data_IF_220374237029
#
_entry.id   IF_220374237029
#
_cell.length_a   1.000
_cell.length_b   1.000
_cell.length_c   1.000
_cell.angle_alpha   90.00
_cell.angle_beta   90.00
_cell.angle_gamma   90.00
#
_symmetry.space_group_name_H-M   'P 1'
#
loop_
_entity.id
_entity.type
_entity.pdbx_description
1 polymer ?
#
# COMPACT_ATOMS: atom_id res chain seq x y z
N UNK A 1 22.51 6.38 -17.85
CA UNK A 1 21.66 5.81 -18.52
C UNK A 1 21.93 4.78 -19.53
N UNK A 2 21.55 3.49 -19.90
CA UNK A 2 21.81 2.51 -20.62
C UNK A 2 21.05 3.02 -21.93
N UNK A 3 22.19 2.80 -23.35
CA UNK A 3 21.30 3.40 -24.22
C UNK A 3 20.08 2.28 -24.95
N UNK A 4 19.50 2.79 -25.47
CA UNK A 4 18.37 1.62 -26.29
C UNK A 4 18.52 0.52 -26.69
N UNK A 5 18.73 -0.41 -27.08
CA UNK A 5 19.07 -1.65 -28.27
C UNK A 5 20.06 -2.21 -27.68
N UNK A 6 21.16 -1.21 -26.46
CA UNK A 6 22.42 -1.95 -26.33
C UNK A 6 22.90 -3.35 -25.38
N UNK A 7 21.96 -4.28 -25.95
CA UNK A 7 21.64 -5.53 -25.13
C UNK A 7 20.95 -6.54 -25.60
N UNK A 8 20.41 -6.13 -26.48
CA UNK A 8 19.48 -6.72 -27.57
C UNK A 8 17.92 -6.75 -27.30
N UNK A 9 17.84 -6.60 -26.00
CA UNK A 9 16.16 -6.00 -25.12
C UNK A 9 15.94 -4.63 -25.85
N UNK A 10 14.04 -4.99 -26.78
CA UNK A 10 13.94 -3.82 -26.94
C UNK A 10 12.58 -3.48 -25.71
N UNK A 11 11.95 -2.36 -25.88
CA UNK A 11 11.41 -1.52 -24.70
C UNK A 11 9.96 -2.72 -24.41
N UNK A 12 9.49 -3.55 -25.56
CA UNK A 12 8.29 -4.92 -25.40
C UNK A 12 9.04 -5.85 -24.75
N UNK A 13 10.44 -6.36 -24.40
CA UNK A 13 10.97 -7.38 -24.15
C UNK A 13 10.76 -6.73 -22.31
N UNK A 14 10.84 -5.65 -21.93
CA UNK A 14 10.66 -5.20 -20.67
C UNK A 14 9.45 -5.64 -19.90
N UNK A 15 9.48 -6.39 -18.49
CA UNK A 15 7.76 -6.80 -17.84
C UNK A 15 7.51 -6.20 -17.25
N UNK A 16 7.56 -4.91 -17.70
CA UNK A 16 6.37 -3.45 -17.36
C UNK A 16 6.79 -2.58 -18.32
N UNK A 17 6.00 -2.44 -19.28
CA UNK A 17 5.89 -1.66 -20.76
C UNK A 17 4.51 -0.76 -19.51
N UNK A 18 5.81 0.47 -19.22
CA UNK A 18 5.26 1.79 -18.51
C UNK A 18 3.37 2.65 -19.37
N UNK A 19 2.46 2.56 -18.82
CA UNK A 19 1.09 3.41 -19.89
C UNK A 19 1.59 4.71 -19.29
N UNK A 20 2.06 5.36 -20.47
CA UNK A 20 1.88 6.97 -19.96
C UNK A 20 1.11 7.01 -20.90
N UNK A 21 0.31 8.43 -20.63
CA UNK A 21 -1.03 9.56 -20.55
C UNK A 21 -0.33 10.34 -21.84
N UNK A 22 -1.32 10.46 -22.70
CA UNK A 22 -0.76 11.33 -24.04
C UNK A 22 0.12 12.69 -23.39
N UNK A 23 0.99 13.25 -24.05
CA UNK A 23 1.55 14.87 -24.13
C UNK A 23 -0.01 15.42 -23.75
N UNK A 24 -0.21 16.28 -22.85
CA UNK A 24 -1.52 17.53 -22.87
C UNK A 24 -2.58 16.66 -22.49
N UNK A 25 -2.44 15.30 -21.84
CA UNK A 25 -3.58 14.78 -20.85
C UNK A 25 -4.09 15.84 -19.62
N UNK A 26 -5.20 16.29 -20.00
CA UNK A 26 -5.74 16.91 -18.22
C UNK A 26 -6.85 15.85 -17.50
N UNK A 27 -6.62 15.17 -16.34
CA UNK A 27 -7.42 15.15 -15.42
C UNK A 27 -8.72 15.55 -15.24
N UNK A 28 -9.40 15.08 -15.48
CA UNK A 28 -10.57 15.90 -15.48
C UNK A 28 -11.37 14.88 -13.76
N UNK A 29 -10.98 14.42 -12.78
CA UNK A 29 -11.76 13.96 -11.92
C UNK A 29 -12.48 15.03 -10.71
N UNK A 30 -13.47 15.16 -10.24
CA UNK A 30 -14.38 15.61 -9.51
C UNK A 30 -13.56 16.40 -8.24
N UNK A 31 -14.18 17.50 -8.18
CA UNK A 31 -13.53 18.30 -6.84
C UNK A 31 -14.19 17.59 -5.85
N UNK A 32 -13.22 16.44 -5.51
CA UNK A 32 -13.55 16.02 -4.30
C UNK A 32 -12.31 16.71 -3.03
N UNK A 33 -13.11 17.52 -2.04
CA UNK A 33 -12.27 18.15 -0.77
C UNK A 33 -11.11 17.38 -0.21
N UNK A 34 -10.38 18.20 0.27
CA UNK A 34 -9.46 17.22 0.93
C UNK A 34 -10.21 16.50 2.13
N UNK A 35 -10.22 14.93 2.48
CA UNK A 35 -10.37 14.47 3.33
C UNK A 35 -10.12 14.66 4.88
N UNK A 36 -8.96 14.95 4.87
CA UNK A 36 -7.85 15.01 5.99
C UNK A 36 -6.44 16.04 5.76
N UNK A 37 -5.71 16.06 6.38
CA UNK A 37 -4.53 16.74 6.72
C UNK A 37 -3.43 16.18 5.58
N UNK A 38 -2.71 16.90 5.06
CA UNK A 38 -1.75 17.22 3.63
C UNK A 38 -0.68 16.09 3.61
N UNK A 39 -0.19 14.90 2.63
CA UNK A 39 0.25 14.60 2.85
C UNK A 39 1.93 15.29 3.27
N UNK A 40 2.22 16.22 2.89
CA UNK A 40 3.04 17.83 3.63
C UNK A 40 3.48 17.75 4.59
N UNK A 41 1.93 17.86 5.07
CA UNK A 41 2.34 18.04 7.06
C UNK A 41 3.07 16.91 7.81
N UNK A 42 2.95 15.88 6.64
CA UNK A 42 3.24 14.30 6.93
C UNK A 42 4.90 14.22 7.97
N UNK A 43 5.67 15.17 7.12
CA UNK A 43 7.27 15.68 6.94
C UNK A 43 7.55 16.54 8.42
N UNK A 44 6.59 17.35 8.57
CA UNK A 44 6.85 18.64 9.23
C UNK A 44 6.72 17.27 11.22
N UNK A 45 5.55 16.78 11.17
CA UNK A 45 5.26 15.82 12.42
C UNK A 45 6.31 14.60 12.32
N UNK A 46 6.60 13.91 11.41
CA UNK A 46 7.71 13.03 11.31
C UNK A 46 9.16 13.18 10.23
N UNK A 47 10.03 14.49 10.79
CA UNK A 47 10.98 14.31 10.33
C UNK A 47 11.88 13.63 9.34
N UNK A 48 11.89 12.29 10.51
CA UNK A 48 12.52 11.03 10.16
C UNK A 48 11.83 10.17 9.24
N UNK A 49 10.03 10.39 8.96
CA UNK A 49 10.00 9.31 8.44
C UNK A 49 10.42 8.30 7.08
N UNK A 50 11.44 9.18 6.39
CA UNK A 50 12.20 7.93 5.14
C UNK A 50 12.92 7.10 5.50
N UNK A 51 13.61 7.10 6.86
CA UNK A 51 14.37 6.59 7.99
C UNK A 51 13.69 5.95 9.28
N UNK A 52 12.86 6.11 9.53
CA UNK A 52 11.91 5.80 10.99
C UNK A 52 10.74 4.33 10.53
N UNK A 53 10.38 3.38 11.31
CA UNK A 53 9.39 2.26 11.22
C UNK A 53 8.38 3.05 11.57
N UNK A 54 7.31 2.26 11.00
CA UNK A 54 5.82 2.56 11.94
C UNK A 54 5.08 3.58 10.76
N UNK A 55 5.25 3.89 9.36
CA UNK A 55 4.40 4.45 8.43
C UNK A 55 3.66 3.68 7.52
N UNK A 56 2.69 3.79 7.47
CA UNK A 56 2.01 2.85 6.30
C UNK A 56 1.13 3.56 5.34
N UNK A 57 1.37 3.01 4.18
CA UNK A 57 0.93 3.74 3.03
C UNK A 57 -0.03 2.83 2.53
N UNK A 58 -1.37 3.70 2.32
CA UNK A 58 -2.86 2.34 2.18
C UNK A 58 -3.38 3.35 0.93
N UNK A 59 -3.69 1.37 0.20
CA UNK A 59 -4.55 2.18 -1.19
C UNK A 59 -5.21 0.74 -1.10
N UNK A 60 -5.80 1.24 -2.62
CA UNK A 60 -7.28 -0.27 -2.60
C UNK A 60 -6.85 -0.93 -4.37
N UNK A 61 -7.03 -2.03 -3.98
CA UNK A 61 -6.80 -3.00 -5.26
C UNK A 61 -7.91 -3.25 -5.67
N UNK A 62 -8.71 -2.86 -6.42
CA UNK A 62 -9.76 -3.14 -7.29
C UNK A 62 -9.94 -4.82 -8.52
N UNK A 63 -10.76 -5.67 -7.93
CA UNK A 63 -11.08 -6.88 -9.27
C UNK A 63 -11.92 -6.51 -10.18
N UNK A 64 -12.58 -7.26 -10.75
CA UNK A 64 -13.27 -7.56 -12.06
C UNK A 64 -14.42 -6.60 -11.43
N UNK A 65 -15.55 -5.70 -12.39
CA UNK A 65 -16.50 -5.51 -12.72
C UNK A 65 -16.48 -4.30 -11.07
N UNK A 66 -15.17 -3.75 -10.57
CA UNK A 66 -14.92 -2.81 -9.37
C UNK A 66 -16.15 -3.25 -8.08
N UNK A 67 -16.70 -3.93 -8.14
CA UNK A 67 -17.22 -4.32 -6.75
C UNK A 67 -17.09 -5.23 -5.37
N UNK A 68 -15.55 -5.37 -5.90
CA UNK A 68 -15.25 -5.84 -4.98
C UNK A 68 -13.20 -5.35 -4.80
N UNK A 69 -12.92 -4.83 -3.68
CA UNK A 69 -11.60 -4.40 -3.50
C UNK A 69 -10.67 -5.73 -2.40
N UNK A 70 -9.12 -5.93 -2.44
CA UNK A 70 -8.36 -5.68 -1.40
C UNK A 70 -8.16 -3.96 -0.85
N UNK A 71 -7.59 -4.33 0.33
CA UNK A 71 -6.42 -3.49 0.47
C UNK A 71 -5.49 -3.57 0.76
N UNK A 72 -4.58 -2.66 0.36
CA UNK A 72 -3.04 -3.15 0.41
C UNK A 72 -2.45 -2.18 1.32
N UNK A 73 -1.63 -2.47 2.23
CA UNK A 73 -0.87 -1.32 3.28
C UNK A 73 0.74 -1.76 2.66
N UNK A 74 1.47 -0.87 2.67
CA UNK A 74 3.10 -0.97 2.80
C UNK A 74 3.79 -0.22 4.16
N UNK A 75 4.52 -0.96 4.70
CA UNK A 75 5.22 -0.11 5.60
C UNK A 75 6.82 0.33 5.20
N UNK A 76 6.78 1.55 5.25
CA UNK A 76 7.49 2.61 4.59
C UNK A 76 8.78 2.41 4.77
N UNK A 77 9.60 2.00 5.93
CA UNK A 77 11.08 1.58 6.33
C UNK A 77 11.56 0.28 5.81
N UNK A 78 10.32 -1.01 6.31
CA UNK A 78 10.33 -2.47 5.75
C UNK A 78 10.13 -2.91 4.62
N UNK A 79 9.45 -1.83 3.56
CA UNK A 79 8.63 -2.47 2.45
C UNK A 79 8.12 -3.39 2.59
N UNK A 80 7.40 -3.75 3.79
CA UNK A 80 6.38 -4.92 4.06
C UNK A 80 4.89 -4.61 3.22
N UNK A 81 4.25 -5.69 2.51
CA UNK A 81 3.09 -5.76 1.83
C UNK A 81 2.31 -6.53 3.07
N UNK A 82 1.29 -5.66 3.09
CA UNK A 82 0.16 -6.86 4.01
C UNK A 82 -0.91 -6.27 3.20
N UNK A 83 -1.87 -7.39 2.84
CA UNK A 83 -2.97 -7.31 2.01
C UNK A 83 -3.85 -7.82 2.58
N UNK A 84 -5.02 -6.92 3.20
CA UNK A 84 -6.55 -7.33 3.47
C UNK A 84 -7.29 -7.74 2.65
N UNK A 85 -8.22 -8.74 3.06
CA UNK A 85 -9.87 -9.05 1.95
C UNK A 85 -10.42 -8.17 2.60
N UNK A 86 -11.10 -7.14 1.74
CA UNK A 86 -12.05 -6.22 2.43
C UNK A 86 -12.98 -6.91 1.25
N UNK A 87 -13.34 -7.46 0.99
CA UNK A 87 -14.57 -8.14 0.13
C UNK A 87 -14.99 -6.72 -0.82
N UNK A 88 -15.57 -5.62 -0.18
CA UNK A 88 -15.99 -4.90 -1.42
C UNK A 88 -15.22 -3.44 -0.62
N UNK A 89 -15.10 -2.06 -1.74
CA UNK A 89 -14.58 -0.81 -1.76
C UNK A 89 -15.66 0.16 -1.02
N UNK A 90 -16.02 -0.55 0.26
CA UNK A 90 -17.23 0.76 1.21
C UNK A 90 -16.39 1.03 2.17
N UNK A 91 -16.21 2.15 2.41
CA UNK A 91 -15.38 2.64 4.15
C UNK A 91 -15.82 2.09 5.11
N UNK A 92 -17.16 1.77 5.36
CA UNK A 92 -17.29 0.77 6.70
C UNK A 92 -16.49 -0.71 6.44
N UNK A 93 -16.69 -1.31 5.41
CA UNK A 93 -15.39 -2.57 5.48
C UNK A 93 -14.27 -2.16 5.37
N UNK A 94 -13.72 -0.97 4.93
CA UNK A 94 -12.25 -1.13 5.00
C UNK A 94 -11.99 -0.63 6.30
N UNK A 95 -12.66 0.34 7.32
CA UNK A 95 -12.56 0.94 8.62
C UNK A 95 -12.71 -0.56 8.99
N UNK A 96 -13.56 -1.42 9.11
CA UNK A 96 -13.99 -2.64 10.07
C UNK A 96 -12.06 -3.61 9.85
N UNK A 97 -12.33 -3.90 8.71
CA UNK A 97 -10.88 -4.77 8.68
C UNK A 97 -9.52 -4.09 9.30
N UNK A 98 -9.13 -2.81 8.80
CA UNK A 98 -8.32 -2.15 9.26
C UNK A 98 -8.15 -2.19 10.57
N UNK A 99 -9.33 -1.74 11.34
CA UNK A 99 -9.46 -1.78 12.76
C UNK A 99 -9.05 -3.12 13.42
N UNK A 100 -9.90 -4.42 12.98
CA UNK A 100 -9.50 -6.09 12.97
C UNK A 100 -8.14 -6.05 13.17
N UNK A 101 -7.42 -5.67 12.18
CA UNK A 101 -6.21 -5.68 11.62
C UNK A 101 -5.02 -4.91 12.52
N UNK A 102 -4.90 -3.62 12.98
CA UNK A 102 -4.62 -2.67 13.74
C UNK A 102 -4.88 -3.09 15.03
N UNK A 103 -5.73 -3.77 16.01
CA UNK A 103 -6.16 -4.06 16.95
C UNK A 103 -4.93 -5.60 17.39
N UNK A 104 -4.62 -6.60 16.33
CA UNK A 104 -3.56 -7.49 16.69
C UNK A 104 -2.49 -6.62 17.26
N UNK A 105 -1.93 -5.51 16.85
CA UNK A 105 -0.52 -4.59 17.21
C UNK A 105 -1.07 -3.97 18.75
N UNK A 106 0.39 -4.03 19.16
CA UNK A 106 0.12 -2.81 20.17
C UNK A 106 0.41 -1.29 19.82
N UNK A 107 -0.07 -0.95 21.25
CA UNK A 107 -0.62 0.94 20.93
C UNK A 107 0.98 1.49 20.58
N UNK A 108 0.88 2.38 19.42
CA UNK A 108 1.58 3.17 18.80
C UNK A 108 2.44 2.30 18.30
N UNK A 109 2.52 0.96 17.80
CA UNK A 109 3.60 0.22 17.05
C UNK A 109 3.36 0.46 15.26
N UNK A 110 2.45 1.61 14.52
CA UNK A 110 2.79 2.47 13.80
C UNK A 110 2.32 3.77 14.26
N UNK A 111 2.65 4.44 13.33
CA UNK A 111 2.85 6.01 14.15
C UNK A 111 1.81 7.00 12.96
N UNK A 112 1.74 6.73 11.94
CA UNK A 112 1.06 7.11 10.58
C UNK A 112 0.31 5.89 9.42
N UNK A 113 -0.52 6.48 9.06
CA UNK A 113 -1.22 5.63 7.70
C UNK A 113 -1.84 7.29 6.60
N UNK A 114 -0.80 6.81 4.68
CA UNK A 114 -0.83 7.85 4.19
C UNK A 114 -2.05 6.97 3.39
N UNK A 115 -3.34 7.54 2.91
CA UNK A 115 -4.19 7.00 1.77
C UNK A 115 -4.23 8.18 0.69
N UNK A 116 -4.67 7.71 -0.53
CA UNK A 116 -5.25 9.08 -1.32
C UNK A 116 -6.57 9.30 -0.72
N UNK A 117 -7.32 10.50 -1.46
CA UNK A 117 -8.07 11.23 -1.49
C UNK A 117 -9.17 10.49 -1.39
N UNK A 118 -9.34 9.41 -1.61
CA UNK A 118 -10.55 8.42 -2.61
C UNK A 118 -11.66 8.16 -1.38
N UNK A 119 -12.84 8.38 -1.52
CA UNK A 119 -14.10 8.06 -1.00
C UNK A 119 -14.26 7.20 0.14
N UNK A 120 -13.56 5.99 -0.28
CA UNK A 120 -13.34 5.19 0.53
C UNK A 120 -13.05 4.61 2.44
N UNK A 121 -11.78 5.87 2.18
CA UNK A 121 -11.44 6.08 2.97
C UNK A 121 -12.09 7.26 4.10
N UNK A 122 -13.48 7.94 3.92
CA UNK A 122 -14.03 8.51 4.65
C UNK A 122 -13.66 8.74 6.42
N UNK A 123 -13.87 7.48 7.07
CA UNK A 123 -13.99 6.99 8.30
C UNK A 123 -12.57 6.93 8.65
N UNK A 124 -11.70 7.30 8.49
CA UNK A 124 -10.44 7.54 8.44
C UNK A 124 -10.06 8.14 10.19
N UNK A 125 -10.85 9.15 10.73
CA UNK A 125 -11.33 9.49 11.88
C UNK A 125 -11.22 8.32 12.91
N UNK A 126 -12.56 7.55 12.90
CA UNK A 126 -12.35 6.27 14.11
C UNK A 126 -10.90 5.51 14.01
N UNK A 127 -10.28 5.18 13.38
CA UNK A 127 -8.92 4.27 13.46
C UNK A 127 -8.05 4.79 13.98
N UNK A 128 -7.71 6.91 13.43
CA UNK A 128 -6.99 7.74 13.64
C UNK A 128 -7.26 8.16 15.43
N UNK A 129 -8.18 7.81 15.91
CA UNK A 129 -8.50 8.26 17.00
C UNK A 129 -8.45 6.78 18.20
N UNK A 130 -8.94 6.05 17.26
CA UNK A 130 -9.08 4.14 18.12
C UNK A 130 -7.58 3.83 18.57
N UNK A 131 -6.85 3.87 17.46
CA UNK A 131 -5.29 3.56 17.62
C UNK A 131 -3.98 4.53 17.74
N UNK A 132 -4.38 5.59 17.98
CA UNK A 132 -3.74 6.94 18.32
C UNK A 132 -2.41 7.29 16.92
N UNK A 133 -3.51 7.11 15.64
CA UNK A 133 -2.55 7.12 14.55
C UNK A 133 -2.91 8.63 13.83
N UNK A 134 -1.47 8.85 13.41
CA UNK A 134 -1.29 10.04 12.47
C UNK A 134 -2.42 9.95 10.73
N UNK A 135 -3.26 10.80 10.36
CA UNK A 135 -3.92 10.02 9.04
C UNK A 135 -3.35 11.34 7.95
N UNK A 136 -2.80 11.23 6.93
CA UNK A 136 -2.56 11.92 6.03
C UNK A 136 -2.80 11.53 5.10
N UNK A 137 -3.32 12.37 3.75
CA UNK A 137 -3.72 12.23 2.52
C UNK A 137 -3.00 12.65 1.48
N UNK A 138 -2.89 11.59 0.34
CA UNK A 138 -2.20 12.31 -0.58
C UNK A 138 -3.14 13.59 -1.54
N UNK A 139 -2.22 14.73 -2.10
CA UNK A 139 -3.12 15.38 -2.62
C UNK A 139 -3.42 14.98 -4.49
N UNK A 140 -5.01 15.79 -4.24
CA UNK A 140 -6.20 15.43 -5.69
C UNK A 140 -5.20 15.23 -6.77
N UNK A 141 -5.41 14.10 -7.27
CA UNK A 141 -4.17 14.56 -9.10
C UNK A 141 -2.82 14.10 -9.11
N UNK A 142 -2.30 13.77 -8.20
CA UNK A 142 -1.18 13.36 -7.49
C UNK A 142 -0.79 12.21 -7.15
N UNK A 143 -0.34 11.45 -8.04
CA UNK A 143 -0.42 9.70 -7.96
C UNK A 143 0.50 9.12 -7.64
N UNK A 144 2.12 9.92 -8.28
CA UNK A 144 3.80 9.87 -7.91
C UNK A 144 3.52 10.74 -6.11
N UNK A 145 2.71 10.70 -5.67
CA UNK A 145 3.50 10.95 -4.07
C UNK A 145 3.32 10.00 -3.76
N UNK A 146 2.49 8.28 -4.20
CA UNK A 146 2.65 7.64 -3.49
C UNK A 146 3.25 6.10 -4.21
N UNK A 147 4.32 6.72 -5.30
CA UNK A 147 4.92 6.04 -6.05
C UNK A 147 4.95 4.26 -5.36
N UNK A 148 5.02 4.25 -3.44
CA UNK A 148 5.76 2.56 -3.46
C UNK A 148 4.14 2.02 -3.98
N UNK A 149 3.32 2.22 -3.80
CA UNK A 149 1.76 1.90 -3.55
C UNK A 149 1.54 1.09 -4.82
N UNK A 150 2.02 2.25 -6.05
CA UNK A 150 1.99 2.07 -7.43
C UNK A 150 2.30 0.27 -7.86
N UNK A 151 4.09 0.78 -7.37
CA UNK A 151 4.60 -0.54 -7.72
C UNK A 151 4.28 -1.76 -6.70
N UNK A 152 3.80 -1.67 -5.42
CA UNK A 152 3.54 -2.88 -4.77
C UNK A 152 2.57 -3.45 -5.51
N UNK A 153 1.34 -2.48 -5.64
CA UNK A 153 -0.27 -3.13 -6.52
C UNK A 153 0.09 -3.70 -7.77
N UNK A 154 1.22 -3.21 -8.49
CA UNK A 154 1.28 -4.04 -9.78
C UNK A 154 1.97 -5.11 -9.43
N UNK A 155 3.20 -5.13 -8.90
CA UNK A 155 3.51 -6.36 -8.28
C UNK A 155 2.30 -7.20 -7.71
N UNK A 156 1.42 -6.98 -7.11
CA UNK A 156 0.33 -8.15 -6.56
C UNK A 156 -0.25 -8.57 -8.01
N UNK A 157 -0.63 -7.85 -8.64
CA UNK A 157 -1.19 -7.99 -10.31
C UNK A 157 -0.89 -8.65 -10.91
N UNK A 158 0.72 -8.86 -11.31
CA UNK A 158 1.34 -9.86 -11.68
C UNK A 158 1.47 -11.22 -10.99
N UNK A 159 1.42 -11.54 -10.03
CA UNK A 159 1.81 -12.71 -8.93
C UNK A 159 0.36 -13.17 -8.68
N UNK A 160 -0.76 -12.66 -8.92
CA UNK A 160 -2.13 -13.42 -8.59
C UNK A 160 -3.60 -12.32 -8.79
N UNK A 161 -3.45 -11.38 -8.56
CA UNK A 161 -4.86 -10.17 -8.08
C UNK A 161 -5.03 -9.18 -9.65
N UNK A 162 -5.08 -10.18 -10.48
CA UNK A 162 -5.24 -9.60 -11.77
C UNK A 162 -6.63 -8.63 -11.70
N UNK A 163 -6.87 -8.07 -12.32
CA UNK A 163 -7.89 -7.26 -12.78
C UNK A 163 -9.16 -7.68 -13.15
N UNK A 164 -9.28 -8.98 -14.06
CA UNK A 164 -10.29 -9.57 -14.22
C UNK A 164 -10.43 -10.64 -13.58
N UNK A 165 -9.62 -10.97 -12.15
CA UNK A 165 -10.26 -12.36 -11.25
C UNK A 165 -11.29 -11.54 -10.49
N UNK A 166 -12.56 -11.86 -10.16
CA UNK A 166 -12.73 -12.54 -9.11
C UNK A 166 -12.70 -12.34 -7.79
N UNK A 167 -12.77 -11.33 -7.12
CA UNK A 167 -12.36 -11.44 -6.13
C UNK A 167 -13.45 -11.76 -4.82
N UNK A 168 -14.36 -11.95 -4.82
CA UNK A 168 -15.80 -12.09 -3.91
C UNK A 168 -15.30 -13.53 -3.31
N UNK A 169 -14.60 -14.35 -3.93
CA UNK A 169 -14.52 -15.61 -2.62
C UNK A 169 -12.94 -15.48 -3.49
N UNK A 170 -11.91 -14.13 -2.92
CA UNK A 170 -10.24 -14.33 -2.95
C UNK A 170 -10.32 -15.37 -1.14
N UNK A 171 -9.47 -16.55 -1.58
CA UNK A 171 -9.55 -17.72 -0.19
C UNK A 171 -8.33 -16.52 0.43
N UNK A 172 -8.65 -16.51 1.77
CA UNK A 172 -7.32 -15.14 2.48
C UNK A 172 -5.98 -16.77 2.74
N UNK A 173 -6.01 -17.19 2.21
CA UNK A 173 -4.97 -18.35 2.06
C UNK A 173 -4.05 -18.09 0.78
N UNK A 174 -4.53 -17.91 -0.22
CA UNK A 174 -3.78 -16.86 -1.50
C UNK A 174 -3.39 -16.12 -1.28
N UNK A 175 -4.23 -14.78 -0.50
CA UNK A 175 -3.69 -14.00 -0.58
C UNK A 175 -2.22 -13.23 0.92
N UNK A 176 -2.06 -14.51 1.68
CA UNK A 176 -1.54 -15.10 2.75
C UNK A 176 -0.18 -15.71 2.19
N UNK A 177 -0.55 -16.20 0.87
CA UNK A 177 1.00 -16.90 -0.05
C UNK A 177 1.23 -15.51 -0.92
N UNK A 178 0.96 -15.39 -1.55
CA UNK A 178 1.02 -13.56 -2.36
C UNK A 178 2.11 -12.84 -1.60
N UNK A 179 1.54 -12.85 -0.43
CA UNK A 179 2.16 -11.75 0.77
C UNK A 179 3.39 -12.43 1.38
N UNK A 180 3.46 -13.29 1.52
CA UNK A 180 4.57 -14.19 2.37
C UNK A 180 5.51 -14.23 1.54
N UNK A 181 5.17 -14.97 -0.03
CA UNK A 181 5.86 -14.81 -1.34
C UNK A 181 6.99 -13.54 -1.00
N UNK A 182 5.89 -12.39 -1.26
CA UNK A 182 6.56 -10.63 -1.68
C UNK A 182 7.59 -10.53 -0.67
N UNK A 183 7.27 -11.02 0.38
CA UNK A 183 7.99 -10.10 1.72
C UNK A 183 9.48 -10.78 2.01
N UNK A 184 9.60 -12.41 1.55
CA UNK A 184 10.81 -13.00 1.03
C UNK A 184 11.55 -12.84 -0.11
N UNK A 185 11.24 -11.48 -1.09
CA UNK A 185 12.08 -11.28 -2.04
C UNK A 185 13.08 -10.59 -1.77
N UNK A 186 14.51 -10.52 -1.49
CA UNK A 186 15.04 -9.86 -1.37
C UNK A 186 14.91 -8.51 -1.94
N UNK A 187 15.19 -7.44 -1.87
CA UNK A 187 15.39 -5.73 -2.18
C UNK A 187 16.93 -4.99 -2.28
N UNK A 188 17.17 -4.68 -3.43
CA UNK A 188 18.29 -3.67 -3.51
C UNK A 188 18.34 -2.82 -2.78
N UNK A 189 16.95 -1.86 -2.43
CA UNK A 189 16.79 -0.98 -1.73
C UNK A 189 16.82 -1.45 -0.32
N UNK A 190 16.76 -2.51 0.16
CA UNK A 190 16.29 -2.59 2.07
C UNK A 190 18.65 -3.13 1.72
N UNK A 191 19.38 -3.29 1.08
CA UNK A 191 20.67 -4.04 1.23
C UNK A 191 20.71 -5.55 0.78
N UNK A 192 19.63 -5.82 0.15
CA UNK A 192 19.20 -6.88 -0.35
C UNK A 192 18.84 -7.98 0.56
N UNK A 193 18.47 -7.10 2.08
CA UNK A 193 17.35 -7.60 3.16
C UNK A 193 16.05 -8.06 2.48
N UNK A 194 15.55 -9.27 2.64
CA UNK A 194 14.00 -9.18 2.70
C UNK A 194 13.28 -8.23 3.61
N UNK A 195 12.12 -7.67 3.14
CA UNK A 195 11.28 -7.19 3.58
C UNK A 195 10.46 -7.32 4.66
N UNK A 196 10.73 -8.73 5.08
CA UNK A 196 10.24 -9.53 6.59
C UNK A 196 11.21 -9.46 7.43
N UNK A 197 13.11 -10.14 7.07
CA UNK A 197 13.62 -9.65 7.84
C UNK A 197 13.98 -8.42 8.54
N UNK A 198 13.91 -7.21 7.59
CA UNK A 198 13.87 -6.14 7.96
C UNK A 198 12.58 -5.69 9.03
N UNK A 199 11.06 -5.89 8.82
CA UNK A 199 10.25 -6.32 9.52
C UNK A 199 9.93 -6.47 11.13
N UNK A 200 11.17 -7.93 10.93
CA UNK A 200 11.11 -8.33 11.93
C UNK A 200 11.84 -7.72 13.42
N UNK A 201 12.35 -7.35 12.17
CA UNK A 201 13.93 -6.14 13.65
C UNK A 201 13.24 -5.38 14.66
N UNK A 202 11.81 -4.67 14.27
CA UNK A 202 11.15 -3.85 14.54
C UNK A 202 9.91 -5.14 15.31
N UNK A 203 9.78 -5.77 15.44
CA UNK A 203 9.11 -6.77 16.12
C UNK A 203 9.91 -7.21 17.60
N UNK A 204 8.76 -6.53 18.42
CA UNK A 204 9.65 -7.40 19.90
C UNK A 204 9.60 -8.76 19.99
N UNK A 205 10.22 -9.62 20.55
CA UNK A 205 10.07 -10.74 20.85
C UNK A 205 8.96 -11.52 21.62
N UNK A 206 8.11 -10.46 22.93
CA UNK A 206 6.41 -10.50 22.68
C UNK A 206 5.59 -10.69 21.97
N UNK A 207 5.87 -9.84 20.94
CA UNK A 207 4.65 -9.35 19.59
C UNK A 207 5.19 -10.53 18.26
N UNK A 208 6.07 -11.30 18.29
CA UNK A 208 6.05 -12.33 17.26
C UNK A 208 5.27 -13.49 17.46
N UNK A 209 4.41 -13.86 18.78
CA UNK A 209 3.39 -14.63 18.95
C UNK A 209 2.55 -14.04 18.27
N UNK A 210 1.85 -12.78 17.87
CA UNK A 210 0.77 -12.31 16.93
C UNK A 210 0.86 -12.77 15.78
N UNK A 211 1.68 -12.99 14.89
CA UNK A 211 2.11 -13.13 14.04
C UNK A 211 2.34 -14.45 13.19
N UNK A 212 2.02 -15.52 14.09
CA UNK A 212 2.25 -16.92 13.56
C UNK A 212 1.21 -17.61 13.98
#
# INVERSE_FOLDING_TARGET
MFKRGQFGFDAKDLPMHGNRQPNGYVEHWGKAGQLGRSIYERYEDFPNYTKEFGHLEGDTVQGKHHQEAVMTLVEHLSKVEIVLNVHAKKAENINRHLSEWLSKFPRHFFKSITFDNGKEFAGWREIANQFDIHTYFAEVGAPNQRGLNENNNGLLRRDGLTKDRDLRNLPDELVNQLMSKRNRIPRKSLDYRTPYEVFMEHITEDQRQLFF
#
